data_IF_866492383592
#
_entry.id   IF_866492383592
#
_cell.length_a   1.000
_cell.length_b   1.000
_cell.length_c   1.000
_cell.angle_alpha   90.00
_cell.angle_beta   90.00
_cell.angle_gamma   90.00
#
_symmetry.space_group_name_H-M   'P 1'
#
loop_
_entity.id
_entity.type
_entity.pdbx_description
1 polymer ?
#
# COMPACT_ATOMS: atom_id res chain seq x y z
N UNK A 1 -19.94 -6.54 10.34
CA UNK A 1 -18.72 -5.76 9.98
C UNK A 1 -17.65 -6.97 9.44
N UNK A 2 -17.05 -6.52 8.08
CA UNK A 2 -16.23 -7.64 7.74
C UNK A 2 -14.69 -8.01 8.00
N UNK A 3 -14.46 -8.84 8.50
CA UNK A 3 -13.25 -9.12 9.36
C UNK A 3 -12.40 -9.60 8.27
N UNK A 4 -11.05 -8.89 7.96
CA UNK A 4 -9.87 -9.64 7.38
C UNK A 4 -9.41 -10.81 7.39
N UNK A 5 -9.78 -11.94 6.30
CA UNK A 5 -9.55 -12.46 6.43
C UNK A 5 -8.01 -13.27 6.03
N UNK A 6 -7.12 -13.62 6.87
CA UNK A 6 -5.70 -13.69 6.59
C UNK A 6 -5.98 -14.99 5.48
N UNK A 7 -5.00 -14.94 4.25
CA UNK A 7 -4.73 -16.23 3.40
C UNK A 7 -3.70 -16.27 3.15
N UNK A 8 -3.09 -17.16 2.11
CA UNK A 8 -1.97 -17.43 1.46
C UNK A 8 -2.46 -17.58 0.09
N UNK A 9 -1.78 -16.61 -0.94
CA UNK A 9 -1.96 -16.78 -2.23
C UNK A 9 -0.90 -17.66 -2.54
N UNK A 10 -0.58 -18.20 -3.70
CA UNK A 10 -0.11 -19.02 -4.27
C UNK A 10 -0.05 -18.91 -5.88
N UNK A 11 0.57 -17.80 -5.94
CA UNK A 11 1.08 -17.30 -7.17
C UNK A 11 1.53 -18.21 -8.51
N UNK A 12 1.09 -18.05 -9.40
CA UNK A 12 1.30 -18.90 -10.91
C UNK A 12 2.54 -18.84 -11.22
N UNK A 13 2.44 -17.50 -11.57
CA UNK A 13 4.61 -17.31 -11.39
C UNK A 13 5.06 -16.89 -10.82
N UNK A 14 5.51 -17.99 -9.63
CA UNK A 14 6.41 -17.52 -8.51
C UNK A 14 7.46 -16.88 -8.97
N UNK A 15 8.28 -16.70 -10.08
CA UNK A 15 9.51 -16.46 -10.34
C UNK A 15 9.29 -14.74 -10.73
N UNK A 16 8.18 -14.28 -10.79
CA UNK A 16 8.08 -12.87 -10.81
C UNK A 16 7.85 -12.08 -9.62
N UNK A 17 7.93 -12.90 -8.16
CA UNK A 17 7.30 -12.54 -6.84
C UNK A 17 8.50 -12.47 -6.31
N UNK A 18 8.94 -10.58 -6.29
CA UNK A 18 10.30 -10.12 -5.28
C UNK A 18 9.98 -10.83 -3.74
N UNK A 19 10.21 -11.92 -3.46
CA UNK A 19 10.41 -12.12 -1.86
C UNK A 19 10.10 -13.64 -2.05
N UNK A 20 9.48 -14.17 -0.53
CA UNK A 20 9.12 -15.33 -0.67
C UNK A 20 8.13 -15.93 -1.23
N UNK A 21 7.61 -16.19 -2.26
CA UNK A 21 6.52 -16.94 -2.78
C UNK A 21 5.87 -18.01 -2.20
N UNK A 22 6.34 -18.33 -1.10
CA UNK A 22 5.58 -19.18 -0.31
C UNK A 22 4.99 -18.51 0.83
N UNK A 23 4.54 -17.19 1.16
CA UNK A 23 4.29 -16.70 2.46
C UNK A 23 3.79 -15.46 1.74
N UNK A 24 2.98 -15.14 0.72
CA UNK A 24 2.42 -14.12 0.29
C UNK A 24 0.76 -14.01 1.14
N UNK A 25 0.79 -13.19 2.28
CA UNK A 25 -0.34 -13.57 2.82
C UNK A 25 -0.96 -11.72 2.47
N UNK A 26 -2.52 -12.70 2.19
CA UNK A 26 -3.36 -11.19 1.67
C UNK A 26 -4.40 -11.62 3.45
N UNK A 27 -4.50 -9.87 3.65
CA UNK A 27 -5.82 -9.67 4.67
C UNK A 27 -6.83 -9.27 4.56
N UNK A 28 -7.04 -9.20 2.78
CA UNK A 28 -8.36 -8.79 2.83
C UNK A 28 -8.50 -9.47 0.86
N UNK A 29 -9.99 -9.54 0.49
CA UNK A 29 -10.31 -10.35 -0.80
C UNK A 29 -9.95 -9.14 -1.32
N UNK A 30 -9.71 -8.16 -1.36
CA UNK A 30 -9.22 -7.06 -2.50
C UNK A 30 -7.41 -7.05 -2.78
N UNK A 31 -6.71 -7.30 -1.46
CA UNK A 31 -5.78 -7.84 -1.84
C UNK A 31 -4.87 -9.02 -2.20
N UNK A 32 -5.97 -9.76 -1.99
CA UNK A 32 -5.90 -11.04 -3.22
C UNK A 32 -6.03 -10.67 -4.53
N UNK A 33 -7.31 -10.18 -5.16
CA UNK A 33 -7.14 -9.72 -6.16
C UNK A 33 -6.11 -8.74 -7.06
N UNK A 34 -5.70 -8.32 -6.12
CA UNK A 34 -4.65 -7.41 -6.77
C UNK A 34 -2.99 -8.20 -7.09
N UNK A 35 -2.79 -9.23 -5.96
CA UNK A 35 -1.85 -10.33 -5.98
C UNK A 35 -2.15 -10.96 -7.32
N UNK A 36 -3.19 -11.34 -7.20
CA UNK A 36 -3.84 -11.95 -8.77
C UNK A 36 -3.68 -11.69 -10.20
N UNK A 37 -4.11 -10.03 -9.93
CA UNK A 37 -3.74 -9.40 -11.04
C UNK A 37 -2.00 -9.03 -11.71
N UNK A 38 -1.39 -8.50 -10.54
CA UNK A 38 0.25 -8.56 -10.69
C UNK A 38 0.70 -9.80 -11.30
N UNK A 39 0.44 -11.15 -10.36
CA UNK A 39 0.85 -12.40 -10.90
C UNK A 39 0.21 -12.91 -12.48
N UNK A 40 -0.68 -12.15 -12.98
CA UNK A 40 -1.44 -12.81 -13.95
C UNK A 40 -1.07 -11.71 -15.47
N UNK A 41 -0.80 -10.71 -15.44
CA UNK A 41 -0.70 -9.31 -15.75
C UNK A 41 0.89 -9.73 -16.50
N UNK A 42 0.76 -9.91 -17.97
CA UNK A 42 2.12 -10.01 -18.61
C UNK A 42 3.20 -8.79 -18.35
N UNK A 43 2.56 -7.42 -18.20
CA UNK A 43 2.78 -6.13 -18.25
C UNK A 43 4.10 -6.01 -17.07
N UNK A 44 2.88 -6.88 -15.58
CA UNK A 44 3.85 -6.52 -14.67
C UNK A 44 5.30 -7.89 -14.49
N UNK A 45 6.42 -7.43 -14.72
CA UNK A 45 7.98 -7.95 -14.60
C UNK A 45 8.08 -8.90 -13.60
N UNK A 46 7.70 -7.90 -12.26
CA UNK A 46 8.19 -8.16 -10.84
C UNK A 46 7.44 -7.50 -9.91
N UNK A 47 7.04 -8.27 -8.99
CA UNK A 47 6.06 -7.48 -7.83
C UNK A 47 6.19 -8.12 -6.30
N UNK A 48 6.00 -7.29 -5.24
CA UNK A 48 6.02 -7.74 -3.77
C UNK A 48 4.76 -7.31 -2.78
N UNK A 49 4.45 -7.69 -1.81
CA UNK A 49 3.62 -7.27 -1.53
C UNK A 49 4.44 -7.34 0.24
N UNK A 50 4.00 -6.22 0.89
CA UNK A 50 5.06 -5.72 2.04
C UNK A 50 6.34 -6.55 2.13
N UNK A 51 7.21 -6.58 1.26
CA UNK A 51 8.35 -7.13 1.35
C UNK A 51 9.89 -6.02 1.49
N UNK A 52 9.62 -5.11 1.73
CA UNK A 52 10.52 -4.04 2.32
C UNK A 52 9.76 -3.05 3.09
N UNK A 53 10.58 -2.69 3.73
CA UNK A 53 10.30 -1.02 4.37
C UNK A 53 11.27 0.36 4.47
N UNK A 54 10.87 1.03 4.47
CA UNK A 54 10.84 2.37 4.66
C UNK A 54 11.10 2.96 5.77
N UNK A 55 12.31 3.84 6.29
CA UNK A 55 12.29 3.89 7.90
C UNK A 55 11.62 5.37 7.81
N UNK A 56 11.27 5.53 9.06
CA UNK A 56 10.48 6.92 9.27
C UNK A 56 10.35 7.54 10.46
N UNK A 57 10.40 8.85 11.19
CA UNK A 57 10.20 9.23 11.93
C UNK A 57 8.79 9.75 12.22
N UNK A 58 8.31 8.89 13.19
CA UNK A 58 6.78 9.17 13.50
C UNK A 58 6.84 10.56 14.52
N UNK A 59 5.67 11.36 14.15
CA UNK A 59 5.52 12.67 15.11
C UNK A 59 4.89 12.17 16.33
N UNK A 60 4.54 11.41 16.68
CA UNK A 60 4.23 10.94 17.88
C UNK A 60 5.11 10.52 19.49
N UNK A 61 6.35 9.54 18.61
CA UNK A 61 7.22 9.58 19.61
C UNK A 61 8.53 10.06 18.91
N UNK A 62 8.85 10.63 17.96
CA UNK A 62 9.68 10.94 17.65
C UNK A 62 10.92 9.96 16.80
N UNK A 63 10.88 8.72 17.32
CA UNK A 63 11.55 7.52 16.80
C UNK A 63 11.69 7.07 15.42
N UNK A 64 12.64 6.58 14.83
CA UNK A 64 12.28 6.19 13.78
C UNK A 64 11.88 4.43 14.01
N UNK A 65 10.74 4.37 12.97
CA UNK A 65 9.85 3.38 12.98
C UNK A 65 9.91 2.83 11.38
N UNK A 66 9.67 1.57 11.48
CA UNK A 66 9.23 0.72 9.73
C UNK A 66 8.37 0.78 9.24
N UNK A 67 8.05 1.13 7.96
CA UNK A 67 6.71 1.75 7.14
C UNK A 67 7.19 0.64 5.96
N UNK A 68 5.55 -0.12 6.17
CA UNK A 68 5.79 -1.49 4.76
C UNK A 68 4.61 -1.09 4.07
N UNK A 69 5.12 -0.71 2.79
CA UNK A 69 4.10 -0.23 1.65
C UNK A 69 3.56 -1.64 1.69
N UNK A 70 2.07 -1.30 0.89
CA UNK A 70 1.43 -2.56 0.45
C UNK A 70 1.72 -3.26 -0.51
N UNK A 71 2.37 -2.84 -1.24
CA UNK A 71 2.85 -3.32 -3.05
C UNK A 71 4.62 -3.03 -3.57
N UNK A 72 4.97 -3.22 -4.09
CA UNK A 72 6.25 -2.63 -5.31
C UNK A 72 5.88 -3.82 -6.15
N UNK A 73 5.59 -2.73 -7.35
CA UNK A 73 5.38 -3.80 -8.78
C UNK A 73 6.35 -2.76 -9.92
N UNK A 74 6.95 -3.82 -10.44
CA UNK A 74 7.97 -3.41 -12.14
C UNK A 74 6.76 -3.67 -13.15
N UNK A 75 6.94 -2.57 -14.10
CA UNK A 75 5.84 -2.38 -14.94
C UNK A 75 6.11 -2.04 -16.40
N UNK A 76 6.05 -3.22 -17.30
CA UNK A 76 6.65 -2.47 -18.73
C UNK A 76 5.25 -2.06 -18.89
N UNK A 77 5.50 -0.54 -19.51
CA UNK A 77 4.70 0.36 -20.18
C UNK A 77 4.75 0.34 -21.42
N UNK A 78 3.41 0.60 -22.42
CA UNK A 78 3.37 0.82 -23.86
C UNK A 78 4.26 1.11 -24.43
N UNK A 79 5.56 2.45 -24.00
CA UNK A 79 5.94 2.58 -24.90
C UNK A 79 7.33 1.80 -24.38
N UNK A 80 7.20 0.43 -23.89
CA UNK A 80 8.35 -0.11 -23.42
C UNK A 80 9.16 0.00 -22.44
N UNK A 81 9.32 1.28 -21.83
CA UNK A 81 9.96 1.60 -20.65
C UNK A 81 9.57 0.79 -19.56
N UNK A 82 10.13 0.29 -18.59
CA UNK A 82 10.22 -0.50 -17.39
C UNK A 82 10.04 1.17 -15.68
N UNK A 83 9.50 1.19 -15.31
CA UNK A 83 8.76 1.56 -14.23
C UNK A 83 8.68 0.49 -12.71
N UNK A 84 9.08 1.05 -11.84
CA UNK A 84 8.82 0.88 -10.55
C UNK A 84 8.01 1.53 -10.10
N UNK A 85 7.12 0.95 -9.03
CA UNK A 85 5.75 2.02 -8.51
C UNK A 85 6.00 0.93 -6.95
N UNK A 86 6.11 1.88 -6.12
CA UNK A 86 5.43 1.49 -4.52
C UNK A 86 4.34 2.29 -4.20
N UNK A 87 3.13 1.28 -4.02
CA UNK A 87 1.77 1.25 -3.92
C UNK A 87 1.54 1.30 -2.30
N UNK A 88 1.06 2.39 -1.91
CA UNK A 88 -0.11 2.36 -1.08
C UNK A 88 -1.81 2.17 -1.07
N UNK A 89 -2.17 1.57 -0.51
CA UNK A 89 -3.75 1.61 -1.30
C UNK A 89 -4.42 1.83 0.40
N UNK A 90 -5.20 3.36 0.31
CA UNK A 90 -6.15 3.69 1.07
C UNK A 90 -7.66 3.87 0.66
N UNK A 91 -8.54 3.96 1.75
CA UNK A 91 -9.48 4.23 1.32
C UNK A 91 -9.71 6.01 1.30
N UNK A 92 -10.54 6.54 0.29
CA UNK A 92 -10.35 7.83 -0.11
C UNK A 92 -10.33 8.71 1.33
N UNK A 93 -10.96 8.65 1.93
CA UNK A 93 -11.48 9.53 3.43
C UNK A 93 -10.04 9.54 4.40
N UNK A 94 -9.23 8.39 4.23
CA UNK A 94 -8.01 8.49 4.42
C UNK A 94 -6.71 9.10 4.13
N UNK A 95 -7.16 9.59 3.02
CA UNK A 95 -6.26 10.41 2.13
C UNK A 95 -6.48 11.83 2.77
N UNK A 96 -7.20 12.35 3.50
CA UNK A 96 -7.15 13.82 3.69
C UNK A 96 -7.05 14.14 5.00
N UNK A 97 -6.89 15.32 5.89
CA UNK A 97 -7.24 15.38 6.80
C UNK A 97 -8.64 15.16 7.71
N UNK A 98 -8.63 14.36 8.66
CA UNK A 98 -9.82 14.45 9.40
C UNK A 98 -10.84 15.57 9.77
N UNK A 99 -12.38 15.37 9.47
CA UNK A 99 -13.14 16.23 9.47
C UNK A 99 -13.08 17.45 10.75
N UNK A 100 -13.38 18.12 11.01
CA UNK A 100 -13.14 19.00 12.14
C UNK A 100 -14.82 18.47 13.09
N UNK A 101 -14.48 18.60 14.06
CA UNK A 101 -15.47 18.02 15.02
C UNK A 101 -15.32 18.79 16.53
N UNK A 102 -17.06 19.28 16.64
CA UNK A 102 -17.75 19.90 17.96
C UNK A 102 -16.95 19.19 18.64
N UNK A 103 -17.07 17.88 19.03
CA UNK A 103 -17.01 16.98 20.34
C UNK A 103 -15.95 16.37 19.88
N UNK A 104 -15.29 16.24 20.63
CA UNK A 104 -13.71 15.94 20.72
C UNK A 104 -13.47 14.46 21.59
N UNK A 105 -13.49 13.39 20.77
CA UNK A 105 -14.09 11.69 21.09
C UNK A 105 -12.73 11.18 21.19
N UNK A 106 -12.52 10.13 21.66
CA UNK A 106 -11.24 9.19 21.29
C UNK A 106 -11.15 8.39 20.16
N UNK A 107 -11.91 8.57 19.30
CA UNK A 107 -11.98 7.94 17.90
C UNK A 107 -11.61 9.03 17.27
N UNK A 108 -11.79 10.44 17.38
CA UNK A 108 -11.79 11.28 16.77
C UNK A 108 -9.63 11.72 16.64
N UNK A 109 -9.95 11.50 18.19
CA UNK A 109 -8.07 11.97 18.39
C UNK A 109 -7.15 10.53 17.67
N UNK A 110 -7.45 9.56 17.80
CA UNK A 110 -6.96 8.70 16.96
C UNK A 110 -6.89 9.00 15.46
N UNK A 111 -7.89 9.15 14.63
CA UNK A 111 -8.16 9.43 13.09
C UNK A 111 -7.05 10.86 12.92
N UNK A 112 -6.59 11.21 13.83
CA UNK A 112 -5.86 12.70 13.87
C UNK A 112 -4.35 12.22 13.97
N UNK A 113 -4.48 11.49 14.79
CA UNK A 113 -3.23 10.69 15.00
C UNK A 113 -2.29 9.73 13.76
N UNK A 114 -3.40 9.06 13.49
CA UNK A 114 -3.68 8.47 12.49
C UNK A 114 -2.67 9.45 11.45
N UNK A 115 -3.68 10.32 11.12
CA UNK A 115 -3.39 11.01 9.68
C UNK A 115 -1.98 11.55 10.35
N UNK A 116 -1.45 12.26 11.00
CA UNK A 116 0.43 12.66 10.97
C UNK A 116 0.99 11.51 10.66
N UNK A 117 1.00 10.18 11.46
CA UNK A 117 1.35 9.24 11.02
C UNK A 117 1.43 9.30 9.75
N UNK A 118 0.58 9.06 9.13
CA UNK A 118 0.47 8.63 7.57
C UNK A 118 1.16 9.72 6.76
N UNK A 119 0.98 11.38 7.24
CA UNK A 119 1.68 12.38 6.16
C UNK A 119 3.56 11.53 6.17
N UNK A 120 3.65 11.36 8.16
CA UNK A 120 4.99 11.26 7.58
C UNK A 120 5.69 9.73 6.80
N UNK A 121 4.65 8.96 7.07
CA UNK A 121 5.43 7.88 6.43
C UNK A 121 5.36 7.83 5.02
N UNK A 122 4.05 8.87 4.50
CA UNK A 122 4.13 9.24 3.02
C UNK A 122 5.28 10.13 2.33
N UNK A 123 5.61 11.30 3.05
CA UNK A 123 6.52 11.96 3.09
C UNK A 123 7.86 11.00 2.91
N UNK A 124 8.27 10.27 3.72
CA UNK A 124 9.71 9.34 3.62
C UNK A 124 9.29 8.57 2.72
N UNK A 125 8.24 7.79 2.17
CA UNK A 125 7.87 6.78 0.82
C UNK A 125 8.37 7.83 -0.56
N UNK A 126 7.91 8.98 -0.51
CA UNK A 126 8.23 10.05 -1.53
C UNK A 126 9.51 10.84 -1.86
N UNK A 127 10.54 10.77 -0.26
CA UNK A 127 11.58 11.17 -0.65
C UNK A 127 12.34 10.11 -1.07
N UNK A 128 12.19 8.44 0.03
CA UNK A 128 12.88 7.59 -0.74
C UNK A 128 13.17 7.07 -1.97
N UNK A 129 11.38 6.65 -2.65
CA UNK A 129 11.55 6.66 -4.20
C UNK A 129 12.05 7.96 -5.16
N UNK A 130 12.00 8.72 -4.34
CA UNK A 130 12.87 9.81 -5.40
C UNK A 130 14.32 9.93 -5.59
N UNK A 131 14.83 9.14 -4.28
CA UNK A 131 16.44 9.40 -4.52
C UNK A 131 16.54 7.83 -5.31
N UNK A 132 15.90 7.02 -5.22
CA UNK A 132 16.41 5.90 -6.43
C UNK A 132 15.37 6.33 -7.92
N UNK A 133 14.25 6.81 -8.20
CA UNK A 133 13.97 7.38 -9.91
C UNK A 133 12.72 6.57 -9.78
N UNK A 134 12.02 6.10 -8.60
CA UNK A 134 10.88 5.03 -8.90
C UNK A 134 10.06 5.76 -8.16
N UNK A 135 8.45 5.66 -8.13
CA UNK A 135 7.61 6.20 -8.28
C UNK A 135 6.63 5.77 -6.95
N UNK A 136 6.05 6.75 -5.80
CA UNK A 136 5.12 6.54 -5.09
C UNK A 136 3.51 7.01 -5.24
N UNK A 137 2.93 5.81 -5.51
CA UNK A 137 1.41 6.12 -5.62
C UNK A 137 0.36 5.80 -4.47
N UNK A 138 -0.14 6.79 -4.18
CA UNK A 138 -1.34 5.87 -3.17
C UNK A 138 -2.68 6.00 -4.33
N UNK A 139 -2.94 4.58 -4.22
CA UNK A 139 -4.23 4.22 -5.13
C UNK A 139 -5.54 4.19 -3.88
N UNK A 140 -6.68 4.58 -4.45
CA UNK A 140 -8.03 5.20 -3.64
C UNK A 140 -8.46 3.37 -3.68
N UNK A 141 -8.53 2.82 -2.42
CA UNK A 141 -9.57 1.65 -2.56
C UNK A 141 -11.29 2.54 -2.77
N UNK A 142 -12.14 1.73 -3.01
CA UNK A 142 -13.45 2.28 -2.81
C UNK A 142 -14.19 1.22 -1.53
N UNK A 143 -14.52 1.56 -0.70
CA UNK A 143 -14.96 0.70 -0.04
C UNK A 143 -16.44 0.18 -0.01
N UNK A 144 -17.00 1.17 -0.79
CA UNK A 144 -18.41 1.11 -1.14
C UNK A 144 -18.54 -0.09 -2.58
N UNK A 145 -18.50 -1.58 -2.27
CA UNK A 145 -18.55 -1.76 -3.81
C UNK A 145 -19.98 -1.31 -4.80
N UNK A 146 -19.83 -0.85 -5.56
CA UNK A 146 -20.14 -0.48 -6.96
C UNK A 146 -20.76 -1.70 -7.90
N UNK A 147 -22.03 -1.70 -7.65
CA UNK A 147 -22.39 -3.25 -8.51
C UNK A 147 -21.64 -3.10 -9.62
N UNK A 148 -21.17 -2.66 -10.27
CA UNK A 148 -20.67 -2.46 -11.75
C UNK A 148 -19.13 -2.49 -11.82
N UNK A 149 -18.45 -2.59 -10.32
CA UNK A 149 -17.12 -3.29 -10.42
C UNK A 149 -17.05 -4.44 -10.35
#
# INVERSE_FOLDING_TARGET
MAESIKSIYKPSYPSKYKGDPSNIICRSSWERKFCRWCDLNENILQWGSEEFHIPYISPLDRRVHKYYPDFIIKVKESTGQIKTYVIEVKPKKQTKPPAKRKKVTQSYIYECKTWEVNKAKWRAAQEFCEDRRIQFKICLLYTSPSPRD
#
